data_IF_570835324085
#
_entry.id   IF_570835324085
#
_cell.length_a   1.000
_cell.length_b   1.000
_cell.length_c   1.000
_cell.angle_alpha   90.00
_cell.angle_beta   90.00
_cell.angle_gamma   90.00
#
_symmetry.space_group_name_H-M   'P 1'
#
loop_
_entity.id
_entity.type
_entity.pdbx_description
1 polymer ?
#
# COMPACT_ATOMS: atom_id res chain seq x y z
N UNK A 1 -8.88 -13.09 27.20
CA UNK A 1 -8.90 -13.06 25.95
C UNK A 1 -7.91 -11.93 25.81
N UNK A 2 -6.60 -12.53 25.26
CA UNK A 2 -5.01 -11.60 25.54
C UNK A 2 -5.12 -11.83 23.51
N UNK A 3 -5.38 -10.84 22.55
CA UNK A 3 -4.99 -10.71 21.02
C UNK A 3 -4.11 -10.42 21.17
N UNK A 4 -2.52 -11.00 21.25
CA UNK A 4 -1.26 -10.57 20.84
C UNK A 4 -1.42 -10.34 19.36
N UNK A 5 -1.16 -8.86 18.63
CA UNK A 5 -1.15 -8.69 17.37
C UNK A 5 0.41 -9.01 16.83
N UNK A 6 0.74 -10.27 16.18
CA UNK A 6 2.08 -10.37 15.48
C UNK A 6 1.97 -9.38 14.56
N UNK A 7 3.22 -8.54 14.84
CA UNK A 7 4.07 -7.09 14.05
C UNK A 7 4.88 -8.28 13.44
N UNK A 8 4.46 -8.12 11.74
CA UNK A 8 5.12 -8.64 10.84
C UNK A 8 6.36 -7.72 10.60
N UNK A 9 7.42 -7.47 11.15
CA UNK A 9 8.09 -6.90 10.34
C UNK A 9 9.52 -8.08 10.41
N UNK A 10 8.97 -7.85 8.55
CA UNK A 10 10.00 -8.50 7.70
C UNK A 10 10.69 -7.59 7.02
N UNK A 11 11.98 -7.69 7.38
CA UNK A 11 12.69 -5.98 6.50
C UNK A 11 13.76 -7.44 5.89
N UNK A 12 14.53 -7.51 4.74
CA UNK A 12 15.38 -7.66 3.92
C UNK A 12 15.87 -6.70 3.22
N UNK A 13 17.08 -6.15 3.88
CA UNK A 13 18.49 -5.95 3.10
C UNK A 13 18.80 -5.38 1.86
N UNK A 14 19.09 -4.30 1.47
CA UNK A 14 19.89 -3.52 0.53
C UNK A 14 20.91 -4.37 0.37
N UNK A 15 21.08 -4.79 -1.21
CA UNK A 15 22.57 -4.48 -1.36
C UNK A 15 23.00 -5.58 -2.55
N UNK A 16 21.92 -6.76 -3.07
CA UNK A 16 23.13 -7.92 -4.07
C UNK A 16 22.19 -8.75 -4.62
N UNK A 17 21.34 -8.50 -5.37
CA UNK A 17 20.58 -9.43 -6.14
C UNK A 17 19.71 -8.20 -7.25
N UNK A 18 20.51 -7.65 -8.29
CA UNK A 18 20.97 -7.06 -9.42
C UNK A 18 19.92 -7.75 -10.53
N UNK A 19 19.24 -9.13 -10.32
CA UNK A 19 18.02 -10.02 -11.30
C UNK A 19 16.92 -10.48 -11.12
N UNK A 20 16.88 -10.90 -9.65
CA UNK A 20 16.10 -11.66 -9.34
C UNK A 20 14.89 -11.08 -8.45
N UNK A 21 15.17 -9.61 -8.24
CA UNK A 21 14.68 -8.43 -7.46
C UNK A 21 13.60 -8.00 -8.02
N UNK A 22 13.60 -7.60 -9.05
CA UNK A 22 12.56 -6.78 -10.10
C UNK A 22 11.29 -7.20 -9.90
N UNK A 23 11.09 -8.65 -10.12
CA UNK A 23 10.00 -9.22 -10.08
C UNK A 23 9.63 -9.60 -8.90
N UNK A 24 10.17 -10.03 -7.93
CA UNK A 24 9.70 -9.36 -6.47
C UNK A 24 9.37 -8.15 -5.60
N UNK A 25 10.08 -7.34 -6.03
CA UNK A 25 9.39 -5.95 -5.56
C UNK A 25 8.26 -5.54 -6.27
N UNK A 26 8.17 -5.84 -7.62
CA UNK A 26 7.41 -5.51 -8.35
C UNK A 26 5.88 -5.71 -7.87
N UNK A 27 6.10 -7.03 -7.85
CA UNK A 27 4.92 -7.84 -6.54
C UNK A 27 4.56 -7.39 -5.84
N UNK A 28 5.57 -7.34 -4.65
CA UNK A 28 5.23 -6.72 -3.20
C UNK A 28 4.43 -5.05 -3.21
N UNK A 29 5.07 -4.41 -4.54
CA UNK A 29 4.46 -3.08 -4.58
C UNK A 29 3.16 -3.27 -5.32
N UNK A 30 2.66 -3.64 -6.04
CA UNK A 30 1.51 -3.98 -6.83
C UNK A 30 0.44 -4.63 -5.83
N UNK A 31 0.79 -5.37 -4.96
CA UNK A 31 0.29 -5.94 -3.52
C UNK A 31 -0.42 -4.97 -2.21
N UNK A 32 0.62 -4.11 -2.07
CA UNK A 32 0.57 -2.86 -1.67
C UNK A 32 -0.24 -1.86 -2.24
N UNK A 33 0.13 -1.63 -3.32
CA UNK A 33 -1.33 -0.98 -4.23
C UNK A 33 -2.31 -1.39 -3.94
N UNK A 34 -2.64 -2.54 -4.19
CA UNK A 34 -4.51 -3.58 -4.25
C UNK A 34 -4.34 -2.96 -3.06
N UNK A 35 -3.61 -3.09 -1.58
CA UNK A 35 -4.18 -2.67 0.07
C UNK A 35 -4.77 -1.52 -0.15
N UNK A 36 -3.90 -0.97 -0.64
CA UNK A 36 -4.25 1.04 -0.29
C UNK A 36 -5.14 1.34 -1.05
N UNK A 37 -5.85 0.07 -1.80
CA UNK A 37 -7.05 1.05 -2.86
C UNK A 37 -8.58 0.61 -2.42
N UNK A 38 -7.84 -1.10 -1.75
CA UNK A 38 -8.88 -1.19 -0.36
C UNK A 38 -9.38 -0.67 0.43
N UNK A 39 -8.44 0.03 1.17
CA UNK A 39 -8.15 0.75 1.98
C UNK A 39 -9.29 2.39 1.72
N UNK A 40 -9.09 2.64 0.29
CA UNK A 40 -9.77 4.06 0.47
C UNK A 40 -11.21 3.46 0.11
N UNK A 41 -11.55 2.71 -0.85
CA UNK A 41 -12.92 1.79 -0.70
C UNK A 41 -13.39 1.53 0.86
N UNK A 42 -12.91 0.99 1.20
CA UNK A 42 -13.41 0.75 2.91
C UNK A 42 -14.18 2.04 3.38
N UNK A 43 -13.22 3.56 3.45
CA UNK A 43 -13.45 4.76 3.87
C UNK A 43 -14.86 5.02 3.20
N UNK A 44 -14.95 4.80 1.58
CA UNK A 44 -16.16 5.50 1.03
C UNK A 44 -16.92 4.70 1.71
N UNK A 45 -16.97 2.89 1.93
CA UNK A 45 -18.13 2.18 2.26
C UNK A 45 -18.59 2.78 3.49
N UNK A 46 -17.90 2.67 4.85
CA UNK A 46 -18.01 3.02 5.78
C UNK A 46 -18.61 4.39 6.22
N UNK A 47 -18.36 5.78 5.30
CA UNK A 47 -18.51 6.68 5.38
C UNK A 47 -20.62 6.69 4.45
N UNK A 48 -20.61 5.99 3.23
CA UNK A 48 -21.70 5.76 3.04
C UNK A 48 -22.85 4.99 3.87
N UNK A 49 -22.06 4.45 4.44
CA UNK A 49 -22.90 3.50 5.66
C UNK A 49 -22.71 4.31 7.10
N UNK A 50 -22.58 5.70 7.13
CA UNK A 50 -22.90 6.28 8.73
C UNK A 50 -21.69 5.67 9.69
N UNK A 51 -20.95 5.19 9.70
CA UNK A 51 -20.14 4.40 10.35
C UNK A 51 -18.88 5.22 10.68
N UNK A 52 -18.46 5.94 9.84
CA UNK A 52 -17.66 7.22 10.12
C UNK A 52 -17.88 8.65 9.66
N UNK A 53 -17.47 9.41 10.16
CA UNK A 53 -17.97 10.87 9.64
C UNK A 53 -17.53 11.76 8.33
N UNK A 54 -17.65 12.51 7.77
CA UNK A 54 -17.02 12.76 6.55
C UNK A 54 -15.97 12.99 6.47
N UNK A 55 -15.40 14.19 7.79
CA UNK A 55 -14.12 14.34 8.08
C UNK A 55 -13.14 13.04 8.02
N UNK A 56 -13.61 12.41 8.81
CA UNK A 56 -12.53 10.91 9.41
C UNK A 56 -12.64 10.39 7.64
N UNK A 57 -13.92 10.23 7.09
CA UNK A 57 -13.29 10.11 5.39
C UNK A 57 -11.98 10.64 4.75
N UNK A 58 -12.22 12.03 5.13
CA UNK A 58 -11.48 12.83 3.86
C UNK A 58 -9.59 12.91 4.95
N UNK A 59 -9.60 12.35 5.92
CA UNK A 59 -8.49 12.53 6.88
C UNK A 59 -7.93 11.27 6.56
N UNK A 60 -8.68 10.22 6.15
CA UNK A 60 -8.29 8.73 6.02
C UNK A 60 -7.50 8.56 4.48
N UNK A 61 -8.48 9.34 3.84
CA UNK A 61 -8.00 9.73 1.68
C UNK A 61 -6.74 10.89 2.05
N UNK A 62 -6.46 11.38 2.81
CA UNK A 62 -5.13 12.22 3.09
C UNK A 62 -4.10 11.84 3.32
N UNK A 63 -4.31 11.12 4.32
CA UNK A 63 -3.54 10.24 5.26
C UNK A 63 -2.74 8.95 3.75
N UNK A 64 -3.41 8.19 3.21
CA UNK A 64 -3.43 7.17 2.37
C UNK A 64 -2.62 7.61 0.72
N UNK A 65 -3.44 9.23 0.29
CA UNK A 65 -2.98 9.30 -0.55
C UNK A 65 -1.27 9.70 -1.09
N UNK A 66 -0.49 9.99 -0.03
CA UNK A 66 0.94 10.25 -0.52
C UNK A 66 1.67 8.61 -0.78
N UNK A 67 1.19 7.70 0.32
CA UNK A 67 1.74 6.64 -0.09
C UNK A 67 1.09 5.64 -1.54
N UNK A 68 0.21 5.87 -2.07
CA UNK A 68 0.03 5.40 -2.97
C UNK A 68 0.40 6.29 -4.05
N UNK A 69 0.45 7.38 -4.37
CA UNK A 69 0.81 7.59 -5.22
C UNK A 69 2.94 7.55 -5.42
N UNK A 70 3.38 7.38 -4.18
CA UNK A 70 4.87 6.52 -3.93
C UNK A 70 4.70 5.46 -4.92
N UNK A 71 3.90 4.52 -4.24
CA UNK A 71 4.07 2.79 -4.89
C UNK A 71 3.34 3.02 -6.48
N UNK A 72 2.29 3.98 -6.66
CA UNK A 72 2.27 3.66 -8.36
C UNK A 72 3.37 4.37 -9.11
N UNK A 73 4.23 5.87 -8.05
CA UNK A 73 4.89 5.84 -9.40
C UNK A 73 6.97 4.74 -9.38
N UNK A 74 7.05 4.30 -8.06
CA UNK A 74 7.59 2.93 -8.45
C UNK A 74 7.61 2.08 -8.86
N UNK A 75 6.39 1.34 -9.12
CA UNK A 75 5.65 0.96 -10.03
C UNK A 75 5.75 1.19 -11.47
N UNK A 76 5.47 2.59 -11.85
CA UNK A 76 5.95 2.89 -13.54
C UNK A 76 7.14 3.18 -13.47
N UNK A 77 8.08 3.42 -12.60
CA UNK A 77 9.84 3.10 -12.76
C UNK A 77 10.15 1.50 -13.33
N UNK A 78 9.40 0.99 -12.56
CA UNK A 78 10.03 -0.17 -12.83
C UNK A 78 9.35 -1.10 -13.95
N UNK A 79 8.04 -0.44 -14.33
CA UNK A 79 7.79 -0.95 -16.17
C UNK A 79 8.57 -0.69 -16.95
N UNK A 80 8.91 0.60 -16.81
CA UNK A 80 9.49 1.62 -17.78
C UNK A 80 11.19 0.91 -17.98
N UNK A 81 11.74 0.25 -16.76
CA UNK A 81 13.17 -0.59 -16.57
C UNK A 81 13.07 -1.42 -17.21
N UNK A 82 11.98 -2.20 -17.77
CA UNK A 82 11.59 -3.80 -17.97
C UNK A 82 11.51 -3.51 -19.73
N UNK A 83 11.23 -2.16 -20.41
CA UNK A 83 11.09 -2.36 -21.67
C UNK A 83 12.18 -1.63 -22.64
#
# INVERSE_FOLDING_TARGET
>A
FAIAASGFIVWPRRGDALGLHAESEAGELAGERDNLLLALRELDEDASAGRISSEDRLDGRRALGPRLREVTEALRVIDGDLT
#
